data_IF_819123854151
#
_entry.id   IF_819123854151
#
_cell.length_a   1.000
_cell.length_b   1.000
_cell.length_c   1.000
_cell.angle_alpha   90.00
_cell.angle_beta   90.00
_cell.angle_gamma   90.00
#
_symmetry.space_group_name_H-M   'P 1'
#
loop_
_entity.id
_entity.type
_entity.pdbx_description
1 polymer ?
#
# COMPACT_ATOMS: atom_id res chain seq x y z
N UNK A 1 -34.75 -11.42 34.01
CA UNK A 1 -33.92 -11.85 32.70
C UNK A 1 -32.83 -11.17 32.37
N UNK A 2 -31.59 -11.10 32.40
CA UNK A 2 -30.87 -10.67 32.25
C UNK A 2 -30.64 -11.03 30.50
N UNK A 3 -30.97 -9.71 29.54
CA UNK A 3 -31.01 -9.66 28.17
C UNK A 3 -29.48 -10.07 27.93
N UNK A 4 -29.02 -10.35 26.28
CA UNK A 4 -28.02 -10.68 25.95
C UNK A 4 -27.03 -9.48 25.78
N UNK A 5 -25.83 -10.15 26.49
CA UNK A 5 -24.49 -9.35 26.49
C UNK A 5 -23.88 -9.33 25.28
N UNK A 6 -23.99 -8.02 24.52
CA UNK A 6 -24.08 -8.32 22.70
C UNK A 6 -22.02 -7.61 23.40
N UNK A 7 -21.48 -7.93 23.41
CA UNK A 7 -20.31 -8.29 23.26
C UNK A 7 -19.28 -6.88 21.79
N UNK A 8 -19.95 -5.63 21.79
CA UNK A 8 -19.09 -4.77 20.50
C UNK A 8 -17.76 -5.09 20.69
N UNK A 9 -17.66 -6.03 19.76
CA UNK A 9 -16.34 -6.54 19.22
C UNK A 9 -15.65 -4.46 18.28
N UNK A 10 -14.75 -4.54 19.31
CA UNK A 10 -13.99 -3.41 19.32
C UNK A 10 -13.24 -3.76 17.57
N UNK A 11 -13.57 -3.39 16.79
CA UNK A 11 -12.65 -3.18 15.52
C UNK A 11 -10.66 -3.29 15.69
N UNK A 12 -9.89 -3.90 15.20
CA UNK A 12 -8.82 -3.82 15.69
C UNK A 12 -7.55 -4.14 14.49
N UNK A 13 -6.62 -3.54 13.79
CA UNK A 13 -5.49 -3.91 13.53
C UNK A 13 -5.18 -5.38 13.64
N UNK A 14 -5.32 -6.20 12.33
CA UNK A 14 -4.90 -7.30 12.39
C UNK A 14 -3.36 -7.94 11.55
N UNK A 15 -3.06 -7.21 10.36
CA UNK A 15 -2.24 -7.12 10.06
C UNK A 15 -1.78 -5.60 9.50
N UNK A 16 -0.31 -5.45 9.28
CA UNK A 16 0.72 -4.47 8.52
C UNK A 16 1.31 -4.86 7.70
N UNK A 17 1.82 -4.29 6.63
CA UNK A 17 2.17 -4.23 5.23
C UNK A 17 3.04 -3.05 5.16
N UNK A 18 4.62 -3.34 4.73
CA UNK A 18 5.11 -2.50 4.14
C UNK A 18 5.92 -2.94 2.76
N UNK A 19 5.89 -2.10 1.87
CA UNK A 19 6.10 -2.08 0.60
C UNK A 19 7.27 -1.35 -0.02
N UNK A 20 8.56 -1.21 0.53
CA UNK A 20 9.58 -0.55 0.08
C UNK A 20 9.62 -0.44 -1.36
N UNK A 21 10.14 -0.94 -2.36
CA UNK A 21 9.81 -0.78 -3.53
C UNK A 21 8.57 -0.94 -4.16
N UNK A 22 8.00 0.23 -4.52
CA UNK A 22 7.08 0.08 -5.58
C UNK A 22 6.29 -1.55 -6.30
N UNK A 23 5.16 -1.67 -6.67
CA UNK A 23 5.02 -2.98 -7.31
C UNK A 23 5.78 -3.85 -6.92
N UNK A 24 6.55 -4.11 -5.98
CA UNK A 24 7.43 -5.39 -5.72
C UNK A 24 6.30 -5.96 -4.04
N UNK A 25 6.79 -7.41 -4.49
CA UNK A 25 6.50 -7.77 -2.38
C UNK A 25 6.43 -6.96 -1.39
N UNK A 26 4.89 -7.08 -0.59
CA UNK A 26 5.25 -6.49 0.81
C UNK A 26 6.01 -7.41 1.51
N UNK A 27 6.06 -6.52 2.60
CA UNK A 27 6.86 -7.51 3.94
C UNK A 27 5.66 -7.17 5.03
N UNK A 28 5.03 -8.38 5.56
CA UNK A 28 4.49 -8.04 6.72
C UNK A 28 5.15 -7.83 8.13
N UNK A 29 4.31 -7.07 9.00
CA UNK A 29 4.99 -6.85 10.02
C UNK A 29 4.65 -6.74 11.03
N UNK A 30 4.60 -6.44 12.85
CA UNK A 30 3.66 -6.47 13.45
C UNK A 30 3.72 -5.08 13.80
N UNK A 31 4.70 -3.95 14.09
CA UNK A 31 4.68 -2.92 14.66
C UNK A 31 5.52 -2.06 13.56
N UNK A 32 5.16 -0.85 13.42
CA UNK A 32 5.75 0.12 11.91
C UNK A 32 5.28 1.50 12.35
N UNK A 33 6.74 2.55 12.82
CA UNK A 33 6.38 3.20 12.42
C UNK A 33 6.06 4.13 11.27
N UNK A 34 4.90 5.26 12.03
CA UNK A 34 4.64 5.89 11.28
C UNK A 34 5.18 7.23 11.15
N UNK A 35 5.80 8.18 9.48
CA UNK A 35 6.51 9.08 9.36
C UNK A 35 5.66 9.84 8.40
N UNK A 36 6.46 11.37 8.32
CA UNK A 36 5.30 12.46 7.64
C UNK A 36 5.05 11.71 5.72
N UNK A 37 5.73 10.76 5.49
CA UNK A 37 5.61 10.52 4.14
C UNK A 37 4.48 9.01 4.25
N UNK A 38 4.08 8.23 5.50
CA UNK A 38 3.23 7.34 5.78
C UNK A 38 4.18 6.07 6.40
N UNK A 39 4.00 5.01 6.19
CA UNK A 39 5.19 3.88 6.56
C UNK A 39 6.38 4.20 6.57
N UNK A 40 7.38 4.24 7.35
CA UNK A 40 9.12 4.04 6.81
C UNK A 40 9.50 3.28 6.15
N UNK A 41 9.78 3.94 4.65
CA UNK A 41 10.54 2.79 3.68
C UNK A 41 9.60 2.73 3.08
N UNK A 42 8.05 2.74 2.92
CA UNK A 42 6.95 2.36 2.50
C UNK A 42 7.48 2.96 0.71
N UNK A 43 7.32 2.45 -0.29
CA UNK A 43 7.27 2.74 -1.35
C UNK A 43 8.57 3.66 -1.59
N UNK A 44 9.85 3.98 -1.10
CA UNK A 44 10.69 5.02 -1.24
C UNK A 44 11.57 4.55 -2.46
N UNK A 45 11.56 3.71 -3.23
CA UNK A 45 11.89 2.74 -4.19
C UNK A 45 11.43 2.60 -5.60
N UNK A 46 11.50 3.13 -6.41
CA UNK A 46 10.60 2.55 -7.65
C UNK A 46 10.99 2.37 -9.17
N UNK A 47 10.89 1.17 -9.49
CA UNK A 47 11.60 1.22 -11.07
C UNK A 47 10.71 2.36 -12.10
N UNK A 48 11.76 2.68 -12.86
CA UNK A 48 10.94 3.85 -13.95
C UNK A 48 11.81 2.83 -15.77
N UNK A 49 11.46 3.15 -16.48
CA UNK A 49 11.66 2.92 -18.17
C UNK A 49 12.87 3.69 -18.48
N UNK A 50 13.29 4.03 -19.42
CA UNK A 50 14.76 5.05 -19.97
C UNK A 50 13.90 6.26 -20.49
N UNK A 51 12.61 6.67 -20.27
CA UNK A 51 12.05 8.01 -20.19
C UNK A 51 11.29 8.84 -18.67
N UNK A 52 12.08 7.72 -17.80
CA UNK A 52 11.73 8.22 -16.45
C UNK A 52 10.21 8.05 -15.52
N UNK A 53 9.40 7.03 -16.58
CA UNK A 53 7.94 6.70 -16.06
C UNK A 53 7.83 5.38 -15.36
N UNK A 54 6.82 5.76 -14.36
CA UNK A 54 7.11 4.83 -13.45
C UNK A 54 6.18 3.11 -13.92
N UNK A 55 7.37 2.25 -14.07
CA UNK A 55 6.97 0.57 -14.11
C UNK A 55 6.03 -0.01 -12.93
N UNK A 56 5.17 -1.11 -13.31
CA UNK A 56 4.36 -1.58 -12.17
C UNK A 56 3.94 -2.79 -13.15
N UNK A 57 3.14 -3.34 -12.03
CA UNK A 57 3.01 -4.70 -12.07
C UNK A 57 1.30 -5.05 -13.26
N UNK A 58 1.00 -3.52 -13.61
CA UNK A 58 0.01 -3.23 -14.90
C UNK A 58 1.05 -3.55 -16.27
N UNK A 59 2.11 -3.61 -16.34
CA UNK A 59 2.66 -3.64 -17.21
C UNK A 59 3.25 -5.37 -17.21
N UNK A 60 4.42 -5.08 -16.09
CA UNK A 60 5.23 -5.99 -16.23
C UNK A 60 4.85 -6.94 -14.46
N UNK A 61 4.00 -7.80 -14.44
CA UNK A 61 3.26 -8.82 -13.84
C UNK A 61 4.71 -9.48 -12.89
N UNK A 62 5.55 -9.90 -13.69
CA UNK A 62 6.82 -10.35 -12.75
C UNK A 62 6.96 -9.52 -11.62
N UNK A 63 6.92 -8.12 -11.56
CA UNK A 63 7.61 -7.55 -10.52
C UNK A 63 6.98 -8.12 -9.16
N UNK A 64 5.26 -8.62 -9.02
CA UNK A 64 4.94 -9.53 -8.03
C UNK A 64 5.70 -10.69 -7.19
N UNK A 65 6.97 -10.95 -8.58
CA UNK A 65 7.83 -11.71 -7.82
C UNK A 65 8.74 -11.77 -7.28
N UNK A 66 8.95 -10.54 -7.32
CA UNK A 66 10.20 -9.83 -6.05
C UNK A 66 9.84 -9.52 -4.96
N UNK A 67 10.34 -10.70 -4.21
CA UNK A 67 10.24 -10.35 -2.61
C UNK A 67 11.10 -9.39 -2.19
N UNK A 68 10.72 -8.37 -1.17
CA UNK A 68 11.67 -7.80 -0.54
C UNK A 68 12.01 -8.05 1.47
N UNK A 69 12.70 -7.69 1.73
CA UNK A 69 13.22 -7.92 3.49
C UNK A 69 14.19 -7.00 3.68
N UNK A 70 13.37 -6.02 5.22
CA UNK A 70 14.50 -5.45 5.75
C UNK A 70 14.99 -5.85 7.18
N UNK A 71 16.95 -5.68 6.78
CA UNK A 71 17.50 -6.08 8.05
C UNK A 71 18.55 -4.83 8.50
N UNK A 72 18.49 -4.76 9.39
CA UNK A 72 18.96 -3.31 10.20
C UNK A 72 18.73 -1.93 8.79
N UNK A 73 19.95 -1.36 8.18
CA UNK A 73 19.88 -0.55 7.36
C UNK A 73 20.22 -0.69 5.72
N UNK A 74 19.19 -1.95 5.48
CA UNK A 74 19.89 -3.03 4.73
C UNK A 74 18.12 -3.22 3.77
N UNK A 75 18.15 -2.91 2.75
CA UNK A 75 16.63 -3.83 1.71
C UNK A 75 17.45 -5.07 1.07
N UNK A 76 16.80 -5.83 1.21
CA UNK A 76 17.30 -7.27 0.41
C UNK A 76 15.82 -7.29 -0.58
N UNK A 77 16.61 -8.09 -1.84
CA UNK A 77 15.55 -7.89 -2.69
C UNK A 77 15.89 -9.80 -3.53
N UNK A 78 14.88 -10.41 -3.80
CA UNK A 78 14.84 -11.82 -4.30
C UNK A 78 13.89 -12.41 -5.73
N UNK A 79 14.42 -12.73 -6.57
CA UNK A 79 13.66 -12.83 -7.74
C UNK A 79 14.12 -14.67 -7.90
N UNK A 80 13.10 -14.98 -9.03
CA UNK A 80 13.03 -16.27 -9.37
C UNK A 80 14.16 -15.85 -10.60
N UNK A 81 15.66 -17.02 -10.40
CA UNK A 81 16.58 -16.81 -11.43
C UNK A 81 17.31 -16.42 -11.25
N UNK A 82 17.38 -15.05 -10.58
CA UNK A 82 18.71 -13.94 -9.91
C UNK A 82 19.14 -14.28 -8.55
N UNK A 83 20.50 -14.00 -8.38
CA UNK A 83 20.94 -13.80 -6.95
C UNK A 83 20.39 -12.37 -6.30
N UNK A 84 20.50 -12.70 -4.92
CA UNK A 84 20.27 -11.31 -4.21
C UNK A 84 20.79 -10.31 -4.34
N UNK A 85 20.39 -8.89 -4.48
CA UNK A 85 20.35 -7.93 -4.72
C UNK A 85 20.30 -7.57 -3.11
N UNK A 86 21.48 -6.41 -2.65
CA UNK A 86 21.36 -5.37 -1.32
C UNK A 86 21.35 -4.37 -1.78
N UNK A 87 20.42 -3.78 -1.12
CA UNK A 87 21.01 -2.12 -1.12
C UNK A 87 20.30 -1.42 -0.10
N UNK A 88 21.44 -0.03 0.20
CA UNK A 88 20.73 0.28 1.37
C UNK A 88 19.31 0.90 1.72
N UNK A 89 18.93 0.91 2.85
CA UNK A 89 17.50 0.96 3.00
C UNK A 89 17.31 2.84 2.72
N UNK A 90 18.46 3.59 2.79
CA UNK A 90 18.46 5.35 2.55
C UNK A 90 19.44 5.38 1.05
N UNK A 91 19.31 5.94 0.25
CA UNK A 91 20.20 6.45 -0.80
C UNK A 91 19.94 7.92 -1.44
N UNK A 92 20.84 8.59 -0.69
CA UNK A 92 20.62 10.21 -0.66
C UNK A 92 21.50 11.06 -1.94
N UNK A 93 22.53 9.55 -2.28
CA UNK A 93 23.52 10.60 -2.99
C UNK A 93 23.65 9.65 -4.29
N UNK A 94 23.55 10.18 -5.40
CA UNK A 94 24.07 9.87 -6.53
C UNK A 94 23.42 10.53 -7.88
N UNK A 95 23.19 10.02 -8.84
CA UNK A 95 22.46 10.69 -9.94
C UNK A 95 20.91 10.98 -10.08
N UNK A 96 20.71 12.16 -9.89
CA UNK A 96 19.56 12.97 -9.78
C UNK A 96 18.65 12.26 -10.94
N UNK A 97 17.35 12.03 -11.09
CA UNK A 97 16.75 11.81 -12.07
C UNK A 97 14.74 12.26 -11.86
N UNK A 98 14.56 12.91 -12.98
CA UNK A 98 12.96 13.44 -12.61
C UNK A 98 12.44 12.33 -12.93
N UNK A 99 11.36 11.81 -12.59
CA UNK A 99 10.64 10.57 -12.40
C UNK A 99 8.99 11.15 -12.60
N UNK A 100 8.04 10.40 -13.15
CA UNK A 100 6.96 10.20 -13.58
C UNK A 100 5.66 9.51 -12.56
N UNK A 101 5.22 9.89 -11.79
CA UNK A 101 3.83 9.35 -11.22
C UNK A 101 2.99 9.62 -11.34
N UNK A 102 2.38 8.75 -12.68
CA UNK A 102 0.82 9.40 -12.93
C UNK A 102 1.35 10.62 -13.65
N UNK A 103 0.33 11.85 -13.15
CA UNK A 103 0.63 13.10 -13.81
C UNK A 103 1.80 14.00 -12.84
N UNK A 104 1.79 13.21 -11.67
CA UNK A 104 2.63 13.70 -11.23
C UNK A 104 4.35 14.05 -11.81
N UNK A 105 5.30 14.92 -11.55
CA UNK A 105 6.64 14.70 -11.24
C UNK A 105 7.28 14.47 -9.89
N UNK A 106 8.60 13.64 -9.79
CA UNK A 106 8.88 13.58 -8.61
C UNK A 106 10.75 13.72 -9.13
N UNK A 107 11.59 13.91 -7.90
CA UNK A 107 13.04 13.56 -7.97
C UNK A 107 13.15 12.08 -7.21
N UNK A 108 14.13 10.86 -8.32
CA UNK A 108 14.36 9.94 -7.89
C UNK A 108 16.02 9.97 -7.97
N UNK A 109 16.46 9.73 -6.74
CA UNK A 109 18.23 9.31 -7.05
C UNK A 109 18.53 7.83 -7.69
N UNK A 110 19.21 7.92 -8.84
CA UNK A 110 19.46 6.46 -9.57
C UNK A 110 20.61 5.69 -8.13
N UNK A 111 20.09 4.44 -8.89
CA UNK A 111 21.13 3.17 -8.28
C UNK A 111 21.32 2.66 -9.18
N UNK A 112 22.74 2.52 -9.53
CA UNK A 112 23.41 1.43 -10.79
C UNK A 112 23.26 0.22 -10.47
N UNK A 113 23.79 -0.35 -9.35
CA UNK A 113 23.94 -1.63 -9.24
C UNK A 113 22.28 -2.70 -9.07
N UNK A 114 21.09 -1.59 -8.71
CA UNK A 114 20.12 -1.77 -9.11
C UNK A 114 19.22 -1.81 -10.10
N UNK A 115 19.50 -0.58 -11.15
CA UNK A 115 18.90 -0.36 -12.24
C UNK A 115 19.79 -2.05 -12.84
N UNK A 116 21.01 -2.48 -13.16
CA UNK A 116 21.32 -3.25 -13.61
C UNK A 116 20.96 -4.89 -13.40
N UNK A 117 20.32 -4.72 -11.85
CA UNK A 117 19.34 -6.07 -11.62
C UNK A 117 18.00 -6.16 -12.13
N UNK A 118 17.14 -4.81 -11.95
CA UNK A 118 16.03 -4.66 -12.32
C UNK A 118 15.93 -5.41 -14.28
N UNK A 119 17.21 -4.15 -14.82
CA UNK A 119 17.33 -4.34 -16.19
C UNK A 119 17.62 -5.86 -16.71
N UNK A 120 18.15 -6.97 -16.28
CA UNK A 120 18.49 -8.31 -16.33
C UNK A 120 17.60 -9.34 -16.13
N UNK A 121 16.84 -8.64 -14.78
CA UNK A 121 15.38 -9.38 -14.58
C UNK A 121 13.89 -9.39 -15.20
N UNK A 122 14.18 -7.99 -15.72
CA UNK A 122 13.04 -7.80 -16.84
C UNK A 122 12.94 -7.96 -18.26
N UNK A 123 14.50 -8.10 -18.92
CA UNK A 123 14.74 -8.63 -19.69
C UNK A 123 14.99 -7.23 -20.47
N UNK A 124 14.66 -5.80 -20.53
CA UNK A 124 14.97 -4.76 -20.80
C UNK A 124 15.67 -3.44 -20.30
N UNK A 125 16.11 -2.06 -20.75
CA UNK A 125 16.79 -1.05 -19.53
C UNK A 125 15.45 -0.82 -18.92
N UNK A 126 16.12 -0.47 -17.24
CA UNK A 126 15.03 0.36 -16.72
C UNK A 126 15.96 0.97 -15.60
N UNK A 127 15.43 1.80 -14.99
CA UNK A 127 16.27 2.25 -14.05
C UNK A 127 15.67 1.83 -12.22
N UNK A 128 16.46 1.85 -11.37
CA UNK A 128 15.49 1.71 -9.70
C UNK A 128 16.00 3.35 -9.42
N UNK A 129 15.47 3.96 -8.68
CA UNK A 129 15.43 5.00 -8.31
C UNK A 129 14.79 5.18 -6.76
N UNK A 130 15.46 6.07 -5.90
CA UNK A 130 15.52 6.06 -4.70
C UNK A 130 14.61 7.52 -4.41
N UNK A 131 13.26 7.65 -3.88
CA UNK A 131 13.07 9.41 -3.37
C UNK A 131 13.89 9.75 -2.46
N UNK A 132 14.82 10.63 -2.02
CA UNK A 132 14.84 11.28 -1.72
C UNK A 132 14.38 12.25 -0.41
N UNK A 133 14.82 12.50 0.91
CA UNK A 133 13.61 12.94 2.01
C UNK A 133 13.77 13.95 1.86
N UNK A 134 14.45 15.00 1.00
CA UNK A 134 14.25 16.31 0.78
C UNK A 134 13.55 16.68 -0.06
N UNK A 135 13.10 16.01 -1.23
CA UNK A 135 11.83 15.52 -1.89
C UNK A 135 10.49 15.44 -1.59
N UNK A 136 9.50 16.82 -1.59
CA UNK A 136 8.32 16.64 -0.85
C UNK A 136 7.38 16.47 -1.47
N UNK A 137 6.86 15.21 -2.09
CA UNK A 137 5.57 14.76 -3.02
C UNK A 137 4.34 15.11 -2.61
N UNK A 138 3.77 16.29 -2.64
CA UNK A 138 2.50 16.63 -2.21
C UNK A 138 1.00 15.69 -2.55
N UNK A 139 0.19 15.18 -1.83
CA UNK A 139 -0.71 14.47 -2.14
C UNK A 139 -2.14 15.64 -2.51
N UNK A 140 -2.61 14.84 -3.44
CA UNK A 140 -3.24 15.46 -4.28
C UNK A 140 -4.14 16.89 -3.51
N UNK A 141 -3.95 18.14 -3.92
CA UNK A 141 -4.45 19.33 -2.56
C UNK A 141 -6.19 19.73 -2.96
N UNK A 142 -6.37 18.73 -3.71
CA UNK A 142 -8.41 18.80 -3.52
C UNK A 142 -8.45 17.64 -2.83
N UNK A 143 -7.72 17.28 -2.02
CA UNK A 143 -8.08 15.89 -1.15
C UNK A 143 -7.51 15.71 0.15
N UNK A 144 -6.28 16.82 0.22
CA UNK A 144 -5.37 16.74 1.38
C UNK A 144 -5.04 18.32 1.57
N UNK A 145 -4.58 18.34 2.93
CA UNK A 145 -3.89 19.36 3.57
C UNK A 145 -2.48 19.97 2.65
N UNK A 146 -2.32 21.10 2.77
CA UNK A 146 -0.45 21.68 2.24
C UNK A 146 0.35 20.43 3.66
N UNK A 147 1.26 20.05 3.09
CA UNK A 147 2.53 19.07 3.61
C UNK A 147 1.85 17.79 3.96
N UNK A 148 0.61 17.12 3.42
CA UNK A 148 0.62 15.68 3.31
C UNK A 148 1.31 15.39 2.23
N UNK A 149 2.26 14.41 2.73
CA UNK A 149 3.05 14.05 1.58
C UNK A 149 2.75 12.69 1.60
N UNK A 150 3.76 12.10 0.32
CA UNK A 150 3.20 10.86 0.55
C UNK A 150 5.06 10.41 -0.67
N UNK A 151 5.35 8.84 -0.77
CA UNK A 151 6.65 8.46 -1.42
C UNK A 151 5.62 8.28 -3.12
N UNK A 152 6.70 7.01 -3.28
CA UNK A 152 5.93 6.78 -4.88
C UNK A 152 4.93 6.12 -4.42
N UNK A 153 4.05 5.83 -3.78
CA UNK A 153 2.74 5.47 -3.67
C UNK A 153 2.11 5.84 -4.94
N UNK A 154 0.92 4.90 -5.17
CA UNK A 154 0.13 5.96 -6.11
C UNK A 154 -1.20 7.14 -6.19
N UNK A 155 -1.43 7.15 -4.57
CA UNK A 155 -1.85 8.76 -4.50
C UNK A 155 -1.98 9.07 -3.15
N UNK A 156 -1.94 7.93 -2.27
CA UNK A 156 -1.99 8.27 -0.83
C UNK A 156 -1.37 7.25 0.02
N UNK A 157 -0.38 7.79 1.35
CA UNK A 157 0.24 7.54 2.03
C UNK A 157 -0.33 5.97 2.82
N UNK A 158 -1.38 5.47 2.75
CA UNK A 158 -2.28 4.29 3.16
C UNK A 158 -3.23 4.15 2.28
N UNK A 159 -3.57 2.68 2.47
CA UNK A 159 -4.50 2.05 1.90
C UNK A 159 -5.14 0.76 3.28
N UNK A 160 -6.04 1.03 3.50
CA UNK A 160 -6.76 0.60 4.67
C UNK A 160 -7.84 -0.68 4.21
N UNK A 161 -8.14 -1.83 4.54
CA UNK A 161 -8.90 -2.77 4.01
C UNK A 161 -9.58 -4.07 5.55
N UNK A 162 -10.22 -4.55 5.39
CA UNK A 162 -11.16 -4.96 6.51
C UNK A 162 -11.21 -6.71 6.31
N UNK A 163 -10.33 -7.56 6.78
CA UNK A 163 -10.87 -8.88 6.62
C UNK A 163 -12.17 -9.64 6.07
N UNK A 164 -13.41 -8.62 7.01
CA UNK A 164 -14.01 -9.08 6.71
C UNK A 164 -14.92 -8.76 5.48
N UNK A 165 -14.32 -7.17 4.69
CA UNK A 165 -14.63 -7.38 3.22
C UNK A 165 -14.04 -8.37 2.25
N UNK A 166 -13.11 -8.47 2.70
CA UNK A 166 -12.11 -9.77 2.01
C UNK A 166 -13.17 -10.84 1.76
N UNK A 167 -13.53 -11.42 3.50
CA UNK A 167 -14.29 -12.45 3.73
C UNK A 167 -15.63 -12.86 2.48
N UNK A 168 -16.14 -11.57 2.74
CA UNK A 168 -17.35 -10.97 1.68
C UNK A 168 -17.24 -11.40 0.56
N UNK A 169 -15.89 -10.86 -0.36
CA UNK A 169 -15.16 -10.97 -1.47
C UNK A 169 -15.31 -12.33 -1.62
N UNK A 170 -14.62 -12.98 -0.93
CA UNK A 170 -14.06 -14.97 -1.10
C UNK A 170 -15.02 -15.45 -1.55
N UNK A 171 -16.20 -14.83 -0.39
CA UNK A 171 -17.45 -16.13 -0.50
C UNK A 171 -18.40 -16.29 -1.99
N UNK A 172 -17.75 -15.41 -2.72
CA UNK A 172 -18.53 -14.90 -3.91
C UNK A 172 -17.27 -15.54 -5.29
N UNK A 173 -16.13 -15.78 -5.17
CA UNK A 173 -15.55 -16.12 -5.99
C UNK A 173 -14.65 -17.82 -5.57
N UNK A 174 -14.49 -18.66 -7.28
CA UNK A 174 -14.78 -20.04 -7.02
C UNK A 174 -13.34 -20.11 -6.61
N UNK A 175 -12.43 -19.36 -6.47
CA UNK A 175 -11.43 -19.53 -5.52
C UNK A 175 -11.05 -18.09 -4.99
N UNK A 176 -10.70 -18.61 -3.56
CA UNK A 176 -10.20 -17.70 -2.84
C UNK A 176 -8.80 -17.09 -3.10
N UNK A 177 -8.67 -15.87 -2.76
CA UNK A 177 -7.62 -14.75 -2.98
C UNK A 177 -7.01 -14.31 -1.35
N UNK A 178 -5.80 -13.98 -1.57
CA UNK A 178 -5.17 -13.33 -0.25
C UNK A 178 -4.98 -11.76 -0.09
N UNK A 179 -5.20 -11.52 1.07
CA UNK A 179 -5.16 -9.79 1.20
C UNK A 179 -3.84 -9.19 0.48
N UNK A 180 -2.92 -9.36 0.39
CA UNK A 180 -1.73 -9.05 -1.05
C UNK A 180 -2.12 -8.96 -2.42
N UNK A 181 -3.07 -8.80 -2.52
CA UNK A 181 -3.30 -9.01 -4.17
C UNK A 181 -4.05 -7.64 -4.11
N UNK A 182 -4.66 -6.83 -2.94
CA UNK A 182 -4.81 -5.74 -2.66
C UNK A 182 -3.95 -4.25 -2.32
N UNK A 183 -2.40 -5.23 -1.78
CA UNK A 183 -1.51 -4.71 -1.24
C UNK A 183 -1.77 -3.22 -0.17
N UNK A 184 -2.68 -3.72 0.84
CA UNK A 184 -3.00 -2.95 2.10
C UNK A 184 -1.41 -1.98 2.54
N UNK A 185 -1.68 -1.19 3.45
CA UNK A 185 -0.68 -0.75 4.43
C UNK A 185 -1.52 -1.38 5.51
N UNK A 186 -2.74 -1.76 5.97
CA UNK A 186 -3.20 -1.67 7.25
C UNK A 186 -4.49 -2.83 6.87
N UNK A 187 -4.22 -3.78 7.81
CA UNK A 187 -5.55 -4.44 7.83
C UNK A 187 -6.38 -4.74 8.85
N UNK A 188 -7.62 -4.64 9.14
CA UNK A 188 -8.47 -4.30 10.30
C UNK A 188 -9.55 -5.92 10.43
N UNK A 189 -9.84 -6.62 11.87
CA UNK A 189 -10.30 -6.98 12.12
C UNK A 189 -11.72 -7.17 12.56
N UNK A 190 -12.52 -7.30 13.51
CA UNK A 190 -13.84 -7.40 14.18
C UNK A 190 -14.73 -6.07 13.48
N UNK A 191 -14.66 -5.96 12.63
CA UNK A 191 -16.32 -5.15 11.81
C UNK A 191 -16.63 -5.80 11.17
N UNK A 192 -18.17 -4.78 10.57
CA UNK A 192 -18.65 -5.29 9.07
C UNK A 192 -17.82 -5.50 7.75
N UNK A 193 -18.46 -6.34 6.54
CA UNK A 193 -17.53 -6.09 5.68
C UNK A 193 -18.06 -4.75 5.14
N UNK A 194 -16.87 -3.67 4.90
CA UNK A 194 -17.44 -2.74 3.91
C UNK A 194 -17.33 -1.69 4.90
N UNK A 195 -17.37 -1.94 6.25
CA UNK A 195 -17.16 -0.98 7.21
C UNK A 195 -16.31 0.03 6.88
N UNK A 196 -15.15 -0.15 6.26
CA UNK A 196 -14.23 0.72 6.44
C UNK A 196 -14.21 1.78 5.30
N UNK A 197 -15.46 1.52 4.45
CA UNK A 197 -15.92 2.64 3.17
C UNK A 197 -16.28 3.93 3.68
N UNK A 198 -16.87 3.52 4.87
CA UNK A 198 -17.23 4.35 5.96
C UNK A 198 -16.55 5.45 6.90
N UNK A 199 -15.32 5.39 6.77
CA UNK A 199 -14.05 6.05 7.29
C UNK A 199 -13.87 7.24 6.87
N UNK A 200 -14.67 8.02 6.89
CA UNK A 200 -13.82 9.35 6.48
C UNK A 200 -13.25 10.26 7.82
N UNK A 201 -13.57 9.14 8.65
CA UNK A 201 -12.15 10.22 10.25
C UNK A 201 -11.93 8.32 10.80
N UNK A 202 -10.89 8.43 10.93
CA UNK A 202 -10.91 7.13 12.17
C UNK A 202 -9.63 7.10 13.11
N UNK A 203 -9.60 6.72 14.13
CA UNK A 203 -8.38 6.92 15.05
C UNK A 203 -8.00 5.32 14.91
N UNK A 204 -6.68 4.75 14.88
CA UNK A 204 -6.05 3.57 14.85
C UNK A 204 -5.24 3.79 16.21
N UNK A 205 -4.70 3.18 17.10
CA UNK A 205 -4.11 3.40 18.30
C UNK A 205 -4.47 4.53 18.49
N UNK A 206 -2.96 5.63 18.76
CA UNK A 206 -2.91 7.22 18.91
C UNK A 206 -3.08 8.16 17.57
N UNK A 207 -3.14 7.17 16.50
CA UNK A 207 -3.00 8.05 15.36
C UNK A 207 -4.12 8.39 14.52
N UNK A 208 -4.76 9.20 14.11
CA UNK A 208 -5.84 10.07 13.77
C UNK A 208 -5.66 10.01 12.15
N UNK A 209 -6.57 9.13 11.00
CA UNK A 209 -6.36 9.26 10.20
C UNK A 209 -7.67 10.17 9.14
N UNK A 210 -8.14 10.93 8.25
CA UNK A 210 -8.34 10.92 7.15
C UNK A 210 -8.76 10.21 6.01
N UNK A 211 -10.06 9.49 6.25
CA UNK A 211 -9.81 9.28 5.08
C UNK A 211 -10.57 9.87 3.67
N UNK A 212 -9.77 10.07 2.36
CA UNK A 212 -10.34 11.20 1.74
C UNK A 212 -11.30 10.95 0.54
N UNK A 213 -10.92 9.05 0.25
CA UNK A 213 -11.70 8.71 -0.88
C UNK A 213 -11.52 6.85 -1.00
N UNK A 214 -12.50 6.06 -0.96
CA UNK A 214 -12.68 4.94 -1.79
C UNK A 214 -11.27 4.39 -2.24
N UNK A 215 -11.22 3.41 -2.21
CA UNK A 215 -9.50 2.89 -3.27
C UNK A 215 -10.42 2.59 -4.53
N UNK A 216 -10.13 2.95 -5.71
CA UNK A 216 -10.54 2.57 -7.15
C UNK A 216 -9.61 1.51 -7.29
N UNK A 217 -10.22 0.65 -7.59
CA UNK A 217 -8.88 -0.81 -8.02
C UNK A 217 -9.25 -1.03 -9.48
N UNK A 218 -7.69 -1.56 -9.85
CA UNK A 218 -7.27 -1.40 -11.08
C UNK A 218 -7.02 -2.84 -11.28
N UNK A 219 -5.67 -3.32 -12.67
CA UNK A 219 -6.11 -4.80 -12.93
C UNK A 219 -4.79 -5.12 -12.01
N UNK A 220 -3.93 -4.40 -11.17
CA UNK A 220 -3.43 -5.02 -10.33
C UNK A 220 -3.81 -5.88 -9.46
N UNK A 221 -4.88 -5.69 -8.76
CA UNK A 221 -5.15 -6.73 -8.12
C UNK A 221 -5.69 -8.34 -8.78
N UNK A 222 -5.52 -8.05 -10.35
CA UNK A 222 -5.75 -9.77 -10.90
C UNK A 222 -4.18 -10.46 -11.16
N UNK A 223 -3.25 -9.87 -10.95
CA UNK A 223 -2.24 -10.75 -10.88
C UNK A 223 -2.23 -10.73 -9.35
N UNK A 224 -1.38 -12.54 -9.37
CA UNK A 224 -1.49 -13.65 -8.60
C UNK A 224 0.12 -12.75 -8.19
N UNK A 225 0.43 -12.57 -6.35
CA UNK A 225 1.64 -12.10 -6.02
C UNK A 225 2.46 -13.67 -5.84
N UNK A 226 2.32 -14.76 -5.76
CA UNK A 226 2.68 -15.80 -5.46
C UNK A 226 3.60 -16.58 -7.42
N UNK A 227 2.49 -16.36 -8.49
CA UNK A 227 2.89 -16.84 -9.77
C UNK A 227 3.00 -15.93 -10.53
N UNK A 228 2.92 -14.66 -10.49
CA UNK A 228 3.04 -12.90 -11.58
C UNK A 228 2.21 -13.38 -12.58
N UNK A 229 0.68 -14.49 -12.49
CA UNK A 229 0.04 -14.72 -13.17
C UNK A 229 -0.96 -13.85 -13.91
N UNK A 230 -1.57 -13.52 -14.22
CA UNK A 230 -2.66 -12.43 -14.86
C UNK A 230 -4.03 -13.46 -15.39
N UNK A 231 -5.28 -12.64 -14.32
CA UNK A 231 -6.66 -13.37 -14.48
C UNK A 231 -7.61 -12.46 -14.53
N UNK A 232 -8.84 -12.41 -14.34
CA UNK A 232 -9.78 -11.51 -14.40
C UNK A 232 -10.35 -11.14 -12.66
N UNK A 233 -10.13 -12.07 -11.95
CA UNK A 233 -10.58 -11.94 -10.70
C UNK A 233 -9.64 -11.42 -10.04
N UNK A 234 -9.85 -10.73 -8.98
CA UNK A 234 -11.06 -10.25 -8.43
C UNK A 234 -12.06 -8.92 -8.90
N UNK A 235 -10.92 -8.62 -9.98
CA UNK A 235 -12.25 -6.92 -10.74
C UNK A 235 -13.61 -7.34 -11.46
N UNK A 236 -13.91 -8.94 -12.00
CA UNK A 236 -15.09 -9.46 -12.64
C UNK A 236 -16.06 -9.35 -11.61
N UNK A 237 -15.31 -9.95 -10.48
CA UNK A 237 -16.73 -10.32 -9.52
C UNK A 237 -16.82 -8.87 -8.65
N UNK A 238 -16.24 -7.99 -8.20
CA UNK A 238 -16.01 -6.61 -7.32
C UNK A 238 -17.23 -5.69 -8.47
N UNK A 239 -16.76 -5.85 -9.88
CA UNK A 239 -17.56 -5.08 -10.42
C UNK A 239 -19.22 -5.60 -10.08
N UNK A 240 -19.16 -6.52 -10.24
CA UNK A 240 -20.82 -6.64 -10.04
C UNK A 240 -21.71 -6.03 -9.29
N UNK A 241 -21.22 -5.71 -7.73
CA UNK A 241 -21.82 -5.07 -6.59
C UNK A 241 -21.23 -4.11 -6.15
N UNK A 242 -19.60 -3.67 -6.57
CA UNK A 242 -18.73 -2.80 -5.86
C UNK A 242 -18.71 -1.59 -7.50
N UNK A 243 -19.29 -1.63 -8.12
CA UNK A 243 -19.23 -0.84 -9.30
C UNK A 243 -19.86 0.43 -8.82
N UNK A 244 -19.46 1.36 -9.05
CA UNK A 244 -20.43 2.75 -9.06
C UNK A 244 -19.28 3.62 -9.42
N UNK A 245 -19.70 5.09 -10.28
CA UNK A 245 -19.23 6.03 -10.67
C UNK A 245 -17.94 5.81 -12.39
N UNK A 246 -18.08 4.35 -12.61
CA UNK A 246 -17.42 3.58 -13.32
C UNK A 246 -16.12 3.35 -12.67
N UNK A 247 -16.05 3.25 -11.59
CA UNK A 247 -15.10 2.41 -11.02
C UNK A 247 -15.15 1.30 -9.86
N UNK A 248 -14.78 0.54 -9.47
CA UNK A 248 -14.43 -0.52 -8.82
C UNK A 248 -14.12 0.01 -7.82
N UNK A 249 -14.56 -0.23 -6.22
CA UNK A 249 -14.54 0.12 -4.90
C UNK A 249 -13.91 -1.17 -4.18
N UNK A 250 -12.98 -0.79 -3.73
CA UNK A 250 -12.53 -1.86 -2.34
C UNK A 250 -11.46 -0.99 -1.66
N UNK A 251 -12.01 -0.95 -0.52
CA UNK A 251 -10.87 -0.52 0.68
C UNK A 251 -11.04 1.06 0.10
N UNK A 252 -10.30 1.93 1.64
CA UNK A 252 -10.09 3.24 2.43
C UNK A 252 -8.48 3.95 1.80
N UNK A 253 -8.58 4.94 1.35
CA UNK A 253 -7.32 5.48 1.16
C UNK A 253 -7.19 5.93 3.02
N UNK A 254 -5.85 6.50 3.51
CA UNK A 254 -6.10 7.38 4.76
C UNK A 254 -4.51 8.32 4.41
N UNK A 255 -4.84 9.09 4.99
CA UNK A 255 -4.09 10.20 5.29
C UNK A 255 -3.89 10.43 6.83
N UNK A 256 -2.73 10.32 7.71
CA UNK A 256 -2.55 10.27 9.12
C UNK A 256 -1.87 11.56 9.52
N UNK A 257 -2.83 12.66 10.42
CA UNK A 257 -2.79 13.52 11.24
C UNK A 257 -0.87 13.57 12.03
N UNK A 258 -1.10 12.71 12.61
CA UNK A 258 0.34 12.58 13.30
C UNK A 258 0.92 11.38 12.74
N UNK A 259 1.85 11.51 13.21
CA UNK A 259 3.64 10.43 13.02
C UNK A 259 3.16 9.91 14.47
N UNK A 260 3.91 8.31 14.63
CA UNK A 260 3.79 7.38 15.99
C UNK A 260 4.22 6.48 15.42
N UNK A 261 3.52 4.97 15.97
CA UNK A 261 4.23 3.85 15.80
C UNK A 261 2.95 2.79 16.04
N UNK A 262 2.13 2.12 14.92
CA UNK A 262 1.10 1.27 14.64
C UNK A 262 1.43 -0.17 14.67
N UNK A 263 0.39 -0.69 15.46
CA UNK A 263 0.86 -2.10 15.98
C UNK A 263 -0.31 -2.82 15.29
N UNK A 264 -0.20 -4.30 15.27
CA UNK A 264 -0.86 -5.19 15.44
C UNK A 264 -1.65 -5.53 16.68
N UNK A 265 -3.19 -5.39 16.65
CA UNK A 265 -3.57 -5.24 17.72
C UNK A 265 -4.44 -3.96 18.81
N UNK A 266 -3.72 -1.95 17.95
CA UNK A 266 -3.68 -1.43 17.88
C UNK A 266 -6.02 -1.28 17.43
N UNK A 267 -6.66 -0.31 18.84
CA UNK A 267 -7.84 -0.33 18.61
C UNK A 267 -8.18 0.54 17.18
N UNK A 268 -9.03 0.45 16.47
CA UNK A 268 -9.87 1.29 15.50
C UNK A 268 -11.14 1.81 15.65
N UNK A 269 -10.93 3.01 16.21
CA UNK A 269 -12.24 3.51 16.17
C UNK A 269 -12.80 4.55 14.86
N UNK A 270 -14.42 4.33 14.96
CA UNK A 270 -14.81 5.51 13.77
C UNK A 270 -14.59 6.80 13.99
N UNK A 271 -13.68 8.17 13.68
CA UNK A 271 -13.77 9.29 14.03
C UNK A 271 -15.07 10.38 13.88
N UNK A 272 -16.13 10.08 14.97
CA UNK A 272 -17.27 10.62 14.96
C UNK A 272 -17.62 11.03 16.61
N UNK A 273 -17.81 11.96 17.38
CA UNK A 273 -18.51 12.24 18.39
C UNK A 273 -18.82 10.62 19.20
N UNK A 274 -18.18 9.71 19.30
CA UNK A 274 -18.96 8.42 20.43
C UNK A 274 -18.30 8.96 21.69
N UNK A 275 -18.94 10.06 22.43
CA UNK A 275 -18.96 10.24 23.93
C UNK A 275 -19.04 9.04 24.25
N UNK A 276 -18.27 8.41 24.95
CA UNK A 276 -18.28 6.68 26.11
C UNK A 276 -18.99 7.52 27.10
N UNK A 277 -20.29 7.32 27.08
CA UNK A 277 -20.83 7.95 28.18
C UNK A 277 -20.41 6.43 29.27
N UNK A 278 -19.81 7.05 30.15
CA UNK A 278 -19.55 6.10 31.72
C UNK A 278 -20.43 5.36 32.47
#
# INVERSE_FOLDING_TARGET
MRGPCYLVRVAVVSALYVYPVKSCRGIRVRQWPVVARGFAADRRWMIVDANGRFVTQRELAQLALVSTALEGEQLRLRAPGRSELVLPLRHEIGEQREVQVWEDRALGIAHAAGSTWFSRYLGAPHELVYMPDHHLRQVNPARARPGDITSFADAYPFLLLSEASLADLNSRLDVPITMERFRPNIVISGCEPFAEDGYARVRIGEISFRGPKRCDRCVITTVDPLTGERGREPLRTLAKYRLADQKVWFGMNLIHDETGVLRVGDPVAPGGDVRLTT
#
